data_IF_941074422548
#
_entry.id   IF_941074422548
#
_cell.length_a   1.000
_cell.length_b   1.000
_cell.length_c   1.000
_cell.angle_alpha   90.00
_cell.angle_beta   90.00
_cell.angle_gamma   90.00
#
_symmetry.space_group_name_H-M   'P 1'
#
loop_
_entity.id
_entity.type
_entity.pdbx_description
1 polymer ?
#
# COMPACT_ATOMS: atom_id res chain seq x y z
N UNK A 1 -24.36 15.12 -47.71
CA UNK A 1 -23.57 15.27 -46.81
C UNK A 1 -24.15 16.30 -45.55
N UNK A 2 -25.08 15.99 -44.85
CA UNK A 2 -25.53 16.70 -43.39
C UNK A 2 -24.36 16.62 -41.76
N UNK A 3 -23.58 17.62 -41.69
CA UNK A 3 -23.09 17.91 -40.57
C UNK A 3 -23.57 18.97 -39.61
N UNK A 4 -24.31 18.26 -38.58
CA UNK A 4 -24.65 18.68 -37.60
C UNK A 4 -23.80 18.89 -36.45
N UNK A 5 -23.82 20.11 -36.35
CA UNK A 5 -22.99 20.97 -34.77
C UNK A 5 -23.41 20.96 -33.84
N UNK A 6 -23.14 20.36 -32.83
CA UNK A 6 -24.09 21.10 -31.30
C UNK A 6 -23.21 21.94 -31.06
N UNK A 7 -23.69 23.18 -30.26
CA UNK A 7 -22.99 23.81 -29.43
C UNK A 7 -22.74 23.66 -27.91
N UNK A 8 -21.20 24.28 -28.01
CA UNK A 8 -20.85 23.95 -26.51
C UNK A 8 -21.34 24.91 -25.64
N UNK A 9 -21.94 25.01 -24.37
CA UNK A 9 -22.64 26.06 -23.35
C UNK A 9 -21.35 26.24 -22.30
N UNK A 10 -20.46 27.14 -21.97
CA UNK A 10 -20.35 27.75 -21.21
C UNK A 10 -21.12 27.91 -20.42
N UNK A 11 -20.37 27.33 -18.92
CA UNK A 11 -20.76 27.69 -17.55
C UNK A 11 -19.47 28.03 -17.02
N UNK A 12 -19.72 29.03 -16.08
CA UNK A 12 -18.56 30.09 -15.33
C UNK A 12 -18.47 29.64 -13.74
N UNK A 13 -17.45 29.86 -13.81
CA UNK A 13 -16.88 30.29 -11.97
C UNK A 13 -17.10 29.72 -10.79
N UNK A 14 -16.62 29.65 -10.07
CA UNK A 14 -16.27 29.60 -8.37
C UNK A 14 -15.72 29.05 -7.78
N UNK A 15 -14.95 29.90 -7.39
CA UNK A 15 -13.65 29.47 -6.26
C UNK A 15 -14.23 29.75 -4.76
N UNK A 16 -14.01 29.11 -4.23
CA UNK A 16 -13.95 29.46 -2.50
C UNK A 16 -12.92 28.57 -1.71
N UNK A 17 -12.14 29.46 -1.62
CA UNK A 17 -10.93 29.16 -0.56
C UNK A 17 -11.45 29.89 1.23
N UNK A 18 -11.12 28.82 2.03
CA UNK A 18 -10.99 28.68 3.40
C UNK A 18 -9.92 28.16 4.23
N UNK A 19 -9.28 28.78 4.59
CA UNK A 19 -8.43 28.47 5.39
C UNK A 19 -8.83 28.73 6.87
N UNK A 20 -8.89 27.75 7.52
CA UNK A 20 -9.05 27.73 8.78
C UNK A 20 -7.61 26.76 9.69
N UNK A 21 -6.82 27.92 10.40
CA UNK A 21 -5.83 26.78 10.73
C UNK A 21 -6.15 27.28 12.74
N UNK A 22 -6.13 26.28 13.21
CA UNK A 22 -6.15 25.75 14.44
C UNK A 22 -5.01 25.38 15.48
N UNK A 23 -4.08 25.91 15.66
CA UNK A 23 -3.17 25.76 16.83
C UNK A 23 -4.20 25.33 18.29
N UNK A 24 -3.69 23.89 18.83
CA UNK A 24 -4.12 23.96 20.53
C UNK A 24 -2.74 23.39 20.67
N UNK A 25 -1.80 24.29 21.19
CA UNK A 25 -0.69 24.13 22.08
C UNK A 25 -1.52 23.99 23.93
N UNK A 26 -1.54 22.54 24.02
CA UNK A 26 -2.05 22.41 25.76
C UNK A 26 -0.45 22.04 26.39
N UNK A 27 0.11 22.62 26.88
CA UNK A 27 1.13 22.85 28.07
C UNK A 27 0.30 22.06 29.11
N UNK A 28 0.69 20.78 29.57
CA UNK A 28 0.78 20.59 31.33
C UNK A 28 1.40 19.75 31.48
N UNK A 29 2.87 20.03 32.76
CA UNK A 29 3.76 19.68 32.95
C UNK A 29 2.93 18.43 34.22
N UNK A 30 3.66 17.39 34.31
CA UNK A 30 3.62 16.67 35.91
C UNK A 30 5.28 16.23 35.72
N UNK A 31 5.48 16.91 36.35
CA UNK A 31 6.78 16.62 36.81
C UNK A 31 6.69 15.27 37.93
N UNK A 32 7.62 14.46 37.82
CA UNK A 32 8.13 13.52 38.95
C UNK A 32 9.22 12.99 38.97
N UNK A 33 10.03 13.47 39.67
CA UNK A 33 11.74 13.28 39.64
C UNK A 33 12.09 12.39 40.73
N UNK A 34 12.89 11.57 39.90
CA UNK A 34 12.95 10.71 41.21
C UNK A 34 14.59 10.22 40.27
N UNK A 35 15.97 10.92 41.42
CA UNK A 35 17.20 10.65 41.45
C UNK A 35 18.23 9.88 40.45
N UNK A 36 19.31 10.50 40.73
CA UNK A 36 20.67 10.91 39.83
C UNK A 36 21.10 9.27 39.94
N UNK A 37 21.61 8.31 38.53
CA UNK A 37 22.50 7.67 38.56
C UNK A 37 23.11 8.36 37.06
N UNK A 38 24.61 9.05 37.68
CA UNK A 38 25.09 9.24 36.24
C UNK A 38 26.10 7.82 35.49
N UNK A 39 25.40 7.96 34.13
CA UNK A 39 26.11 7.51 32.89
C UNK A 39 25.81 8.21 31.91
N UNK A 40 27.14 8.61 31.28
CA UNK A 40 27.54 9.51 30.52
C UNK A 40 26.74 9.42 28.63
N UNK A 41 25.68 10.41 29.02
CA UNK A 41 25.18 10.47 27.56
C UNK A 41 26.24 10.89 26.76
N UNK A 42 26.64 10.02 26.18
CA UNK A 42 27.41 10.18 24.72
C UNK A 42 26.32 11.24 23.72
N UNK A 43 26.79 12.37 23.07
CA UNK A 43 26.13 13.54 22.43
C UNK A 43 25.40 12.12 21.58
N UNK A 44 24.11 12.36 21.22
CA UNK A 44 23.24 11.48 20.25
C UNK A 44 23.28 12.49 19.33
N UNK A 45 23.89 12.76 18.11
CA UNK A 45 23.91 13.45 17.19
C UNK A 45 22.50 13.99 16.91
N UNK A 46 21.68 14.86 16.76
CA UNK A 46 20.17 15.09 16.24
C UNK A 46 20.42 15.34 14.61
N UNK A 47 19.89 13.11 14.64
CA UNK A 47 19.75 13.41 13.17
C UNK A 47 18.70 13.78 12.66
N UNK A 48 18.96 14.24 11.51
CA UNK A 48 17.31 14.97 10.71
C UNK A 48 16.26 13.59 10.73
N UNK A 49 14.98 13.85 11.49
CA UNK A 49 14.22 13.09 11.52
C UNK A 49 13.34 12.44 10.10
N UNK A 50 13.89 12.93 9.35
CA UNK A 50 13.61 12.38 7.85
C UNK A 50 14.96 10.90 7.05
N UNK A 51 15.88 11.14 8.06
CA UNK A 51 16.97 10.10 8.11
C UNK A 51 16.54 8.69 9.18
N UNK A 52 16.07 9.11 10.16
CA UNK A 52 15.49 8.26 11.13
C UNK A 52 14.43 7.74 10.52
N UNK A 53 13.73 8.22 9.70
CA UNK A 53 12.07 7.65 9.32
C UNK A 53 13.29 6.60 8.14
N UNK A 54 13.68 6.88 7.24
CA UNK A 54 14.53 6.05 6.32
C UNK A 54 15.32 4.73 6.98
N UNK A 55 15.73 5.21 7.81
CA UNK A 55 17.01 4.20 8.77
C UNK A 55 15.61 3.08 9.37
N UNK A 56 14.52 3.59 9.93
CA UNK A 56 13.79 2.41 10.59
C UNK A 56 12.57 1.64 9.12
N UNK A 57 12.76 2.23 7.95
CA UNK A 57 12.28 1.67 6.92
C UNK A 57 13.82 0.69 6.40
N UNK A 58 14.08 0.90 6.14
CA UNK A 58 15.55 -0.24 6.40
C UNK A 58 15.71 -1.38 7.32
N UNK A 59 15.75 -1.03 8.18
CA UNK A 59 15.44 -2.25 9.19
C UNK A 59 14.22 -2.69 9.76
N UNK A 60 13.04 -1.81 8.87
CA UNK A 60 11.74 -2.91 8.62
C UNK A 60 12.06 -4.22 7.42
N UNK A 61 12.91 -3.73 6.72
CA UNK A 61 13.15 -4.38 5.45
C UNK A 61 14.12 -5.73 5.70
N UNK A 62 14.53 -5.52 6.81
CA UNK A 62 15.90 -6.96 7.41
C UNK A 62 15.36 -8.25 6.74
N UNK A 63 13.84 -8.58 6.02
CA UNK A 63 14.48 -9.81 5.25
C UNK A 63 13.84 -9.70 3.85
N UNK A 64 13.94 -9.13 3.02
CA UNK A 64 13.59 -8.36 1.51
C UNK A 64 13.48 -9.34 0.59
N UNK A 65 14.29 -10.67 0.31
CA UNK A 65 14.56 -11.48 -0.48
C UNK A 65 13.28 -12.47 -0.73
N UNK A 66 12.99 -11.88 -2.36
CA UNK A 66 11.90 -12.95 -2.41
C UNK A 66 12.50 -13.58 -3.60
N UNK A 67 11.81 -15.51 -2.66
CA UNK A 67 12.83 -16.30 -3.78
C UNK A 67 12.25 -16.18 -5.31
N UNK A 68 13.74 -16.50 -5.86
CA UNK A 68 13.44 -16.49 -7.18
C UNK A 68 12.74 -15.02 -8.03
N UNK A 69 13.13 -14.35 -7.33
CA UNK A 69 12.46 -12.76 -7.61
C UNK A 69 12.92 -12.22 -9.42
N UNK A 70 13.94 -12.80 -9.77
CA UNK A 70 14.56 -12.33 -11.07
C UNK A 70 13.43 -13.22 -12.43
N UNK A 71 12.98 -14.15 -11.78
CA UNK A 71 11.99 -14.75 -12.68
C UNK A 71 10.95 -14.20 -13.26
N UNK A 72 10.38 -13.12 -12.00
CA UNK A 72 9.31 -12.55 -12.21
C UNK A 72 9.36 -11.04 -13.73
N UNK A 73 10.51 -11.19 -13.32
CA UNK A 73 11.12 -9.88 -14.72
C UNK A 73 10.11 -8.40 -14.50
N UNK A 74 9.87 -8.17 -13.06
CA UNK A 74 10.26 -6.98 -12.65
C UNK A 74 10.93 -6.23 -12.25
N UNK A 75 10.39 -4.81 -13.00
CA UNK A 75 11.86 -4.05 -12.26
C UNK A 75 12.22 -3.79 -10.99
N UNK A 76 11.87 -3.81 -9.87
CA UNK A 76 12.43 -3.55 -8.63
C UNK A 76 11.68 -3.99 -7.76
N UNK A 77 12.17 -4.90 -6.74
CA UNK A 77 11.96 -5.80 -5.49
C UNK A 77 11.68 -4.93 -4.33
N UNK A 78 12.36 -3.95 -4.30
CA UNK A 78 11.90 -2.93 -2.90
C UNK A 78 10.79 -2.01 -3.48
N UNK A 79 10.32 -1.70 -4.57
CA UNK A 79 9.17 -0.80 -4.94
C UNK A 79 7.84 -1.70 -4.56
N UNK A 80 8.30 -3.13 -5.01
CA UNK A 80 7.00 -4.28 -4.95
C UNK A 80 6.86 -4.48 -3.65
N UNK A 81 7.74 -4.58 -2.84
CA UNK A 81 7.77 -4.80 -1.50
C UNK A 81 6.81 -3.86 -0.73
N UNK A 82 7.26 -2.75 -1.10
CA UNK A 82 6.69 -1.20 -0.72
C UNK A 82 4.79 -1.27 -1.31
N UNK A 83 4.68 -1.47 -2.44
CA UNK A 83 3.23 -2.01 -2.95
C UNK A 83 2.21 -3.19 -2.07
N UNK A 84 3.47 -4.24 -1.78
CA UNK A 84 2.74 -5.36 -1.28
C UNK A 84 2.36 -5.00 0.35
N UNK A 85 3.33 -4.48 1.10
CA UNK A 85 2.92 -4.20 2.40
C UNK A 85 1.68 -3.01 2.44
N UNK A 86 1.59 -2.21 1.18
CA UNK A 86 0.46 -1.30 1.27
C UNK A 86 -0.89 -1.92 0.77
N UNK A 87 -0.71 -3.08 0.12
CA UNK A 87 -1.71 -4.25 -0.41
C UNK A 87 -2.35 -4.72 0.80
N UNK A 88 -0.93 -5.02 2.05
CA UNK A 88 -1.80 -5.47 3.11
C UNK A 88 -2.78 -4.64 4.13
N UNK A 89 -2.21 -3.64 4.13
CA UNK A 89 -3.02 -2.55 4.37
C UNK A 89 -4.19 -2.16 4.02
N UNK A 90 -4.36 -2.37 3.06
CA UNK A 90 -5.66 -1.97 1.98
C UNK A 90 -6.49 -3.24 2.76
N UNK A 91 -6.17 -4.34 2.71
CA UNK A 91 -6.97 -5.78 2.94
C UNK A 91 -7.45 -5.24 4.48
N UNK A 92 -6.55 -5.57 5.39
CA UNK A 92 -6.82 -5.11 6.61
C UNK A 92 -7.79 -3.59 6.93
N UNK A 93 -7.94 -2.90 6.35
CA UNK A 93 -8.83 -1.56 6.79
C UNK A 93 -9.78 -1.40 5.70
N UNK A 94 -10.07 -2.70 5.12
CA UNK A 94 -11.34 -2.78 4.21
C UNK A 94 -11.63 -1.60 3.11
N UNK A 95 -10.21 -1.36 2.54
CA UNK A 95 -10.42 -0.43 1.58
C UNK A 95 -10.38 -0.63 0.00
N UNK A 96 -11.70 -1.14 0.05
CA UNK A 96 -12.60 -1.89 -1.28
C UNK A 96 -12.10 -1.60 -2.46
N UNK A 97 -12.15 0.03 -3.11
CA UNK A 97 -12.16 0.29 -3.58
C UNK A 97 -10.48 0.75 -3.99
N UNK A 98 -9.62 1.00 -2.93
CA UNK A 98 -8.18 1.09 -2.95
C UNK A 98 -7.57 -0.36 -3.72
N UNK A 99 -7.69 -1.15 -3.50
CA UNK A 99 -7.96 -3.17 -3.60
C UNK A 99 -8.22 -3.25 -5.06
N UNK A 100 -9.35 -2.62 -5.73
CA UNK A 100 -10.11 -2.77 -6.66
C UNK A 100 -9.07 -2.25 -7.79
N UNK A 101 -8.96 -0.84 -7.71
CA UNK A 101 -7.99 0.35 -8.76
C UNK A 101 -6.47 -0.44 -8.54
N UNK A 102 -6.24 -1.38 -7.92
CA UNK A 102 -4.72 -1.99 -8.17
C UNK A 102 -5.15 -3.47 -8.34
N UNK A 103 -6.38 -3.65 -9.32
CA UNK A 103 -6.23 -4.89 -9.95
C UNK A 103 -6.22 -4.72 -11.22
N UNK A 104 -5.54 -5.84 -12.23
CA UNK A 104 -5.48 -5.68 -13.44
C UNK A 104 -6.48 -6.47 -13.90
N UNK A 105 -8.04 -6.13 -14.43
CA UNK A 105 -8.95 -6.74 -14.45
C UNK A 105 -8.59 -7.05 -16.44
N UNK A 106 -9.53 -8.09 -17.08
CA UNK A 106 -10.07 -9.19 -16.24
C UNK A 106 -9.45 -10.48 -15.35
N UNK A 107 -9.89 -11.04 -14.53
CA UNK A 107 -9.70 -12.17 -13.96
C UNK A 107 -10.00 -13.11 -13.66
N UNK A 108 -9.53 -14.31 -13.34
CA UNK A 108 -9.86 -15.64 -13.94
C UNK A 108 -11.86 -15.75 -13.82
N UNK A 109 -12.22 -15.68 -12.38
CA UNK A 109 -13.79 -15.32 -11.46
C UNK A 109 -14.75 -13.93 -12.36
N UNK A 110 -14.04 -12.64 -12.30
CA UNK A 110 -14.39 -11.29 -12.62
C UNK A 110 -14.08 -10.54 -13.55
N UNK A 111 -14.69 -10.36 -14.01
CA UNK A 111 -14.35 -9.39 -15.37
C UNK A 111 -14.14 -8.06 -15.32
N UNK A 112 -14.78 -7.53 -14.32
CA UNK A 112 -14.70 -6.47 -14.02
C UNK A 112 -14.35 -6.02 -12.13
N UNK A 113 -14.32 -4.95 -12.13
CA UNK A 113 -13.91 -4.55 -10.67
C UNK A 113 -15.34 -4.27 -9.73
N UNK A 114 -16.76 -3.46 -10.96
CA UNK A 114 -17.88 -3.86 -9.81
C UNK A 114 -18.44 -5.37 -9.97
N UNK A 115 -18.25 -6.11 -10.60
CA UNK A 115 -18.13 -7.47 -10.22
C UNK A 115 -17.41 -7.79 -8.97
N UNK A 116 -16.20 -7.77 -8.84
CA UNK A 116 -15.47 -8.18 -8.18
C UNK A 116 -15.89 -7.13 -6.57
N UNK A 117 -16.16 -6.05 -6.20
CA UNK A 117 -16.48 -5.54 -5.24
C UNK A 117 -17.82 -6.26 -4.82
N UNK A 118 -18.93 -6.74 -5.70
CA UNK A 118 -20.34 -7.47 -5.31
C UNK A 118 -19.45 -8.78 -4.57
N UNK A 119 -18.59 -8.89 -4.10
CA UNK A 119 -18.30 -10.90 -3.92
C UNK A 119 -17.12 -10.12 -2.77
N UNK A 120 -16.23 -8.63 -2.54
CA UNK A 120 -15.10 -9.12 -2.03
C UNK A 120 -15.58 -9.31 -0.45
N UNK A 121 -16.39 -9.66 -0.12
CA UNK A 121 -16.80 -10.34 1.41
C UNK A 121 -16.40 -11.94 1.50
N UNK A 122 -17.12 -12.17 0.11
CA UNK A 122 -16.96 -13.69 0.00
C UNK A 122 -15.37 -13.89 -0.23
N UNK A 123 -14.45 -13.23 -1.06
CA UNK A 123 -13.24 -13.35 -1.26
C UNK A 123 -12.64 -13.02 -0.36
N UNK A 124 -12.44 -12.08 0.29
CA UNK A 124 -11.64 -11.36 1.72
C UNK A 124 -12.46 -11.76 2.86
N UNK A 125 -12.93 -13.03 2.86
CA UNK A 125 -13.10 -13.73 4.39
C UNK A 125 -12.53 -13.33 5.32
N UNK A 126 -12.38 -13.84 6.63
CA UNK A 126 -11.89 -13.50 7.78
C UNK A 126 -10.35 -14.20 8.02
N UNK A 127 -10.94 -15.33 7.32
CA UNK A 127 -9.51 -16.59 6.76
C UNK A 127 -8.30 -15.60 6.11
N UNK A 128 -8.50 -15.31 4.96
CA UNK A 128 -8.02 -14.67 3.66
C UNK A 128 -7.72 -13.23 4.50
N UNK A 129 -8.35 -12.33 4.92
CA UNK A 129 -7.82 -11.42 5.63
C UNK A 129 -6.15 -11.71 6.68
N UNK A 130 -7.02 -12.72 7.65
CA UNK A 130 -5.19 -12.88 8.55
C UNK A 130 -4.61 -13.77 7.79
N UNK A 131 -4.80 -14.20 6.70
CA UNK A 131 -3.51 -14.47 5.71
C UNK A 131 -2.72 -13.36 5.27
N UNK A 132 -3.37 -12.82 4.53
CA UNK A 132 -3.00 -11.73 3.89
C UNK A 132 -1.95 -11.12 5.21
N UNK A 133 -2.60 -10.90 6.05
CA UNK A 133 -1.74 -10.00 7.85
C UNK A 133 -0.73 -10.63 8.04
N UNK A 134 -1.20 -12.01 7.54
CA UNK A 134 0.26 -12.68 8.39
C UNK A 134 1.50 -13.27 7.51
N UNK A 135 1.43 -12.96 6.03
CA UNK A 135 2.25 -12.63 4.80
C UNK A 135 3.33 -12.21 5.18
N UNK A 136 4.77 -12.63 5.21
CA UNK A 136 5.53 -12.26 5.27
C UNK A 136 6.46 -12.20 4.16
N UNK A 137 7.71 -11.27 3.51
CA UNK A 137 8.43 -11.15 1.97
C UNK A 137 8.84 -12.84 1.88
N UNK A 138 9.62 -13.26 2.49
CA UNK A 138 10.18 -14.21 2.75
C UNK A 138 8.98 -15.61 2.40
N UNK A 139 7.88 -15.44 2.64
CA UNK A 139 6.86 -16.38 2.17
C UNK A 139 6.25 -16.21 1.04
N UNK A 140 6.80 -15.35 -0.16
CA UNK A 140 6.32 -14.48 -1.32
C UNK A 140 7.73 -15.70 -1.87
N UNK A 141 7.15 -16.19 -3.21
CA UNK A 141 8.05 -16.61 -4.54
C UNK A 141 7.71 -16.32 -5.59
N UNK A 142 8.47 -16.29 -6.72
CA UNK A 142 8.58 -15.49 -8.25
C UNK A 142 8.24 -16.67 -8.78
N UNK A 143 8.11 -16.27 -10.09
CA UNK A 143 8.27 -16.96 -11.31
C UNK A 143 7.80 -16.69 -12.83
N UNK A 144 7.86 -17.15 -13.76
CA UNK A 144 7.41 -16.16 -15.05
C UNK A 144 5.68 -15.59 -15.20
N UNK A 145 4.74 -15.66 -14.23
CA UNK A 145 4.05 -15.66 -13.97
C UNK A 145 3.71 -14.42 -12.95
N UNK A 146 4.85 -13.84 -12.43
CA UNK A 146 4.87 -12.71 -11.49
C UNK A 146 5.13 -13.34 -10.12
N UNK A 147 5.10 -12.54 -8.99
CA UNK A 147 5.18 -12.94 -7.60
C UNK A 147 3.87 -13.44 -7.00
N UNK A 148 4.47 -14.81 -6.18
CA UNK A 148 2.85 -15.00 -6.02
C UNK A 148 2.75 -14.96 -3.98
N UNK A 149 1.52 -15.21 -3.98
CA UNK A 149 1.45 -15.27 -1.97
C UNK A 149 0.69 -16.26 -1.52
N UNK A 150 0.71 -16.85 -0.75
CA UNK A 150 -0.40 -17.91 -0.13
C UNK A 150 -0.83 -19.43 -1.22
N UNK A 151 0.35 -19.80 -1.76
CA UNK A 151 0.07 -20.88 -2.40
C UNK A 151 -0.51 -20.39 -3.87
N UNK A 152 -0.50 -19.81 -4.42
CA UNK A 152 -1.03 -19.31 -5.24
C UNK A 152 -2.34 -18.35 -5.53
N UNK A 153 -3.09 -18.24 -4.33
CA UNK A 153 -4.43 -17.56 -4.41
C UNK A 153 -3.58 -16.22 -4.74
N UNK A 154 -2.85 -14.97 -4.66
CA UNK A 154 -3.03 -14.14 -5.37
C UNK A 154 -1.64 -14.03 -6.04
N UNK A 155 -1.55 -12.98 -7.02
CA UNK A 155 -0.36 -13.39 -8.53
C UNK A 155 -0.26 -11.95 -8.69
N UNK A 156 0.34 -11.31 -8.32
CA UNK A 156 1.07 -9.68 -8.69
C UNK A 156 2.13 -9.98 -9.71
N UNK A 157 2.01 -8.36 -10.03
CA UNK A 157 2.48 -8.58 -11.92
C UNK A 157 2.97 -6.74 -11.69
N UNK A 158 4.20 -6.26 -12.72
CA UNK A 158 4.33 -5.01 -13.22
C UNK A 158 3.76 -5.01 -14.37
N UNK A 159 2.48 -3.80 -14.38
CA UNK A 159 2.04 -3.67 -15.88
C UNK A 159 2.15 -2.19 -16.21
N UNK A 160 2.44 -1.76 -17.58
CA UNK A 160 2.92 -0.34 -18.13
C UNK A 160 3.03 0.65 -16.60
N UNK A 161 4.23 -0.21 -15.60
CA UNK A 161 4.82 0.43 -14.63
C UNK A 161 4.53 0.47 -13.79
N UNK A 162 3.33 0.07 -12.95
CA UNK A 162 2.57 -0.56 -11.80
C UNK A 162 2.68 -1.31 -11.88
N UNK A 163 2.89 -1.66 -10.01
CA UNK A 163 2.17 -2.83 -9.70
C UNK A 163 1.03 -3.45 -9.39
N UNK A 164 0.49 -4.19 -9.93
CA UNK A 164 -0.96 -4.83 -9.89
C UNK A 164 -1.00 -6.49 -9.48
N UNK A 165 -2.38 -6.70 -8.84
CA UNK A 165 -2.80 -7.79 -8.38
C UNK A 165 -3.48 -8.55 -10.01
N UNK A 166 -2.53 -9.36 -10.37
CA UNK A 166 -3.25 -10.36 -11.52
C UNK A 166 -4.29 -11.37 -11.61
N UNK A 167 -3.97 -12.11 -10.40
CA UNK A 167 -4.67 -13.18 -9.89
C UNK A 167 -5.31 -13.36 -8.63
N UNK A 168 -6.71 -13.53 -8.30
CA UNK A 168 -6.98 -13.70 -6.87
C UNK A 168 -7.98 -15.17 -7.37
N UNK A 169 -7.45 -16.54 -6.79
CA UNK A 169 -7.63 -17.74 -7.21
C UNK A 169 -8.59 -18.17 -6.00
N UNK A 170 -9.46 -17.72 -5.05
CA UNK A 170 -10.31 -18.06 -4.43
C UNK A 170 -11.93 -17.72 -5.07
#
# INVERSE_FOLDING_TARGET
>A
MYTKRRPYHLFAIGAAMIIATACQSGTKTAETQHDSLIGKVDTIPEQPAAEVAASLMDAALADTTIKNWEASGMASQTEFIIFFNKFKEWVAADQKDSIIANIDFPIAKYKTGTQFKTRYEKIFDNELKKEVAAAEVKDLWANYQGVSMNNGIFWFNQIKGRYVVTAVNK
#
